data_IF_451947954060
#
_entry.id   IF_451947954060
#
_cell.length_a   1.000
_cell.length_b   1.000
_cell.length_c   1.000
_cell.angle_alpha   90.00
_cell.angle_beta   90.00
_cell.angle_gamma   90.00
#
_symmetry.space_group_name_H-M   'P 1'
#
loop_
_entity.id
_entity.type
_entity.pdbx_description
1 polymer ?
#
# COMPACT_ATOMS: atom_id res chain seq x y z
N UNK A 1 13.18 -2.29 -3.62
CA UNK A 1 11.58 -2.47 -4.06
C UNK A 1 10.87 -1.70 -3.70
N UNK A 2 10.29 -1.55 -2.17
CA UNK A 2 9.19 -1.04 -2.06
C UNK A 2 9.62 0.72 -2.35
N UNK A 3 10.68 1.39 -2.44
CA UNK A 3 11.54 2.96 -2.37
C UNK A 3 11.17 3.02 -3.73
N UNK A 4 11.09 2.14 -4.71
CA UNK A 4 10.68 2.47 -6.13
C UNK A 4 9.41 2.70 -6.77
N UNK A 5 8.10 2.05 -5.60
CA UNK A 5 7.20 2.23 -5.73
C UNK A 5 6.33 3.29 -5.28
N UNK A 6 7.12 3.91 -4.06
CA UNK A 6 7.27 5.29 -3.26
C UNK A 6 7.51 6.20 -4.30
N UNK A 7 8.53 6.49 -5.20
CA UNK A 7 9.10 7.01 -6.30
C UNK A 7 8.04 7.31 -7.19
N UNK A 8 8.05 6.50 -7.70
CA UNK A 8 7.05 6.35 -8.97
C UNK A 8 5.44 6.79 -8.75
N UNK A 9 4.97 6.80 -7.62
CA UNK A 9 4.03 7.57 -6.74
C UNK A 9 3.99 8.94 -6.24
N UNK A 10 5.26 9.13 -6.05
CA UNK A 10 5.76 10.83 -5.40
C UNK A 10 5.98 11.25 -7.39
N UNK A 11 6.53 10.58 -8.46
CA UNK A 11 6.51 10.86 -9.92
C UNK A 11 5.37 11.09 -10.07
N UNK A 12 4.37 10.64 -10.36
CA UNK A 12 2.73 10.49 -10.25
C UNK A 12 2.21 11.97 -9.37
N UNK A 13 2.54 12.17 -8.62
CA UNK A 13 1.66 13.30 -7.62
C UNK A 13 2.24 14.40 -7.82
N UNK A 14 3.50 14.76 -8.35
CA UNK A 14 4.52 16.32 -9.08
C UNK A 14 4.02 16.28 -10.19
N UNK A 15 3.77 15.44 -11.15
CA UNK A 15 2.42 15.46 -12.68
C UNK A 15 1.26 15.86 -11.81
N UNK A 16 0.50 15.22 -11.21
CA UNK A 16 -1.22 15.32 -10.84
C UNK A 16 -1.21 16.81 -10.46
N UNK A 17 -0.52 17.24 -9.80
CA UNK A 17 0.13 18.79 -8.75
C UNK A 17 -0.51 19.61 -10.44
N UNK A 18 -0.05 19.59 -11.41
CA UNK A 18 -0.16 20.37 -12.03
C UNK A 18 -1.50 21.00 -12.80
N UNK A 19 -2.55 19.96 -12.91
CA UNK A 19 -3.79 20.19 -12.55
C UNK A 19 -4.63 20.25 -11.40
N UNK A 20 -4.44 19.35 -10.01
CA UNK A 20 -4.85 19.52 -8.83
C UNK A 20 -4.14 20.30 -8.21
N UNK A 21 -3.28 21.03 -8.11
CA UNK A 21 -3.06 22.33 -7.21
C UNK A 21 -2.86 21.29 -5.74
N UNK A 22 -2.11 20.72 -4.97
CA UNK A 22 -2.08 20.46 -4.02
C UNK A 22 -1.34 21.24 -2.90
N UNK A 23 -0.24 21.82 -3.63
CA UNK A 23 0.59 22.55 -2.84
C UNK A 23 1.78 23.13 -3.93
N UNK A 24 2.75 24.29 -3.60
CA UNK A 24 3.58 24.61 -4.55
C UNK A 24 4.59 23.81 -4.63
N UNK A 25 5.12 23.67 -5.83
CA UNK A 25 6.33 22.53 -6.39
C UNK A 25 7.13 23.77 -6.22
N UNK A 26 7.89 23.61 -4.70
CA UNK A 26 9.36 24.11 -4.94
C UNK A 26 10.72 23.67 -5.70
N UNK A 27 11.46 24.16 -5.93
CA UNK A 27 12.76 23.73 -6.27
C UNK A 27 13.42 22.71 -5.89
N UNK A 28 13.33 23.08 -4.32
CA UNK A 28 14.37 22.03 -2.94
C UNK A 28 13.18 20.35 -3.19
N UNK A 29 12.19 20.71 -3.31
CA UNK A 29 11.33 19.44 -3.41
C UNK A 29 11.75 18.24 -4.93
N UNK A 30 11.50 19.11 -5.85
CA UNK A 30 11.76 18.50 -7.18
C UNK A 30 13.63 17.75 -7.10
N UNK A 31 14.26 18.79 -6.58
CA UNK A 31 15.49 18.14 -6.06
C UNK A 31 15.91 17.40 -5.15
N UNK A 32 14.98 17.03 -4.10
CA UNK A 32 14.64 15.79 -3.24
C UNK A 32 14.41 15.05 -3.81
N UNK A 33 13.47 14.81 -4.74
CA UNK A 33 12.53 13.47 -5.33
C UNK A 33 13.61 13.03 -6.12
N UNK A 34 14.13 13.62 -6.82
CA UNK A 34 15.41 12.87 -7.95
C UNK A 34 16.71 12.88 -6.83
N UNK A 35 17.51 13.95 -6.36
CA UNK A 35 18.96 13.36 -5.84
C UNK A 35 18.70 12.37 -4.96
N UNK A 36 17.92 12.39 -3.52
CA UNK A 36 17.68 10.79 -3.01
C UNK A 36 17.42 9.60 -3.44
N UNK A 37 17.03 9.32 -4.28
CA UNK A 37 17.31 7.91 -5.13
C UNK A 37 18.38 8.29 -5.76
N UNK A 38 18.52 9.12 -6.81
CA UNK A 38 19.76 8.67 -7.31
C UNK A 38 21.07 8.56 -6.08
N UNK A 39 21.37 9.34 -5.12
CA UNK A 39 22.11 8.73 -4.23
C UNK A 39 22.05 7.36 -3.15
N UNK A 40 20.98 6.73 -3.12
CA UNK A 40 20.57 5.78 -2.97
C UNK A 40 21.57 4.82 -4.03
N UNK A 41 21.18 4.91 -5.22
CA UNK A 41 21.36 4.01 -6.14
C UNK A 41 22.41 3.91 -6.55
N UNK A 42 23.20 5.08 -6.09
CA UNK A 42 25.04 5.39 -6.26
C UNK A 42 25.23 4.55 -5.07
N UNK A 43 24.89 4.90 -3.72
CA UNK A 43 25.51 4.08 -3.05
C UNK A 43 25.44 2.42 -2.66
N UNK A 44 24.28 2.10 -3.49
CA UNK A 44 24.40 0.92 -3.97
C UNK A 44 25.45 0.16 -4.82
N UNK A 45 25.27 0.95 -5.63
CA UNK A 45 26.55 0.90 -6.68
C UNK A 45 28.21 0.45 -6.30
N UNK A 46 28.13 1.47 -5.63
CA UNK A 46 29.28 1.52 -4.61
C UNK A 46 29.48 -0.19 -3.57
N UNK A 47 28.24 -0.25 -2.79
CA UNK A 47 28.87 -1.05 -2.20
C UNK A 47 28.64 -2.66 -2.48
N UNK A 48 27.82 -2.79 -4.02
CA UNK A 48 27.86 -3.79 -4.80
C UNK A 48 29.18 -4.26 -5.32
N UNK A 49 30.09 -3.22 -4.84
CA UNK A 49 31.56 -3.56 -5.88
C UNK A 49 31.32 -2.97 -7.13
N UNK A 50 30.34 -1.82 -7.72
CA UNK A 50 30.86 -1.38 -8.83
C UNK A 50 29.20 -1.11 -9.80
N UNK A 51 29.51 -0.87 -10.91
CA UNK A 51 27.86 -0.91 -11.49
C UNK A 51 27.67 -2.10 -12.73
N UNK A 52 28.92 -3.16 -12.79
CA UNK A 52 28.79 -4.28 -13.27
C UNK A 52 28.64 -6.01 -12.21
N UNK A 53 28.93 -5.54 -10.93
CA UNK A 53 28.30 -5.87 -10.52
C UNK A 53 27.34 -6.10 -10.08
N UNK A 54 26.67 -4.49 -9.61
CA UNK A 54 25.01 -5.00 -9.74
C UNK A 54 24.22 -4.91 -10.62
N UNK A 55 24.63 -4.66 -11.86
CA UNK A 55 24.11 -5.41 -12.88
C UNK A 55 23.35 -6.83 -12.79
N UNK A 56 24.43 -7.22 -12.73
CA UNK A 56 24.64 -8.75 -12.95
C UNK A 56 24.16 -9.76 -11.73
N UNK A 57 24.22 -8.61 -9.86
CA UNK A 57 23.34 -9.58 -8.68
C UNK A 57 21.88 -8.92 -9.17
N UNK A 58 21.28 -8.14 -9.93
CA UNK A 58 20.21 -7.50 -10.40
C UNK A 58 19.51 -8.66 -11.59
N UNK A 59 20.27 -9.15 -12.03
CA UNK A 59 20.04 -10.15 -13.13
C UNK A 59 20.00 -11.45 -12.36
N UNK A 60 20.60 -12.20 -11.58
CA UNK A 60 20.75 -13.13 -10.71
C UNK A 60 19.23 -13.08 -9.45
N UNK A 61 19.15 -11.84 -9.03
CA UNK A 61 17.58 -11.47 -8.66
C UNK A 61 16.64 -12.17 -9.30
N UNK A 62 16.65 -11.42 -10.09
CA UNK A 62 15.58 -11.62 -11.18
C UNK A 62 15.46 -13.05 -11.51
N UNK A 63 16.62 -12.97 -12.07
CA UNK A 63 16.46 -15.32 -12.71
C UNK A 63 16.31 -15.81 -11.64
N UNK A 64 16.22 -15.94 -10.23
CA UNK A 64 16.18 -16.79 -8.78
C UNK A 64 14.32 -16.71 -9.04
N UNK A 65 13.83 -15.36 -8.91
CA UNK A 65 12.28 -15.18 -8.57
C UNK A 65 11.31 -16.03 -10.10
N UNK A 66 12.08 -16.16 -11.41
CA UNK A 66 11.49 -16.78 -12.15
C UNK A 66 11.78 -18.58 -12.57
N UNK A 67 12.62 -18.78 -11.38
CA UNK A 67 12.89 -20.31 -11.16
C UNK A 67 12.37 -20.69 -9.65
N UNK A 68 12.38 -19.63 -8.93
CA UNK A 68 11.90 -20.34 -7.59
C UNK A 68 9.98 -20.59 -7.66
N UNK A 69 9.89 -21.81 -7.40
CA UNK A 69 8.99 -22.68 -7.44
C UNK A 69 7.85 -21.90 -6.12
N UNK A 70 8.48 -21.68 -5.20
CA UNK A 70 7.45 -20.86 -3.94
C UNK A 70 6.92 -19.30 -4.58
N UNK A 71 7.63 -18.50 -5.51
CA UNK A 71 7.52 -17.33 -5.54
C UNK A 71 6.77 -17.38 -7.10
N UNK A 72 6.85 -18.67 -7.81
CA UNK A 72 5.58 -18.42 -9.10
C UNK A 72 4.45 -19.14 -8.03
N UNK A 73 4.24 -20.02 -7.27
CA UNK A 73 2.87 -20.34 -6.45
C UNK A 73 2.31 -19.32 -5.85
N UNK A 74 3.44 -18.31 -4.95
CA UNK A 74 2.44 -17.79 -4.09
C UNK A 74 2.60 -15.61 -4.42
N UNK A 75 3.59 -15.66 -5.33
CA UNK A 75 4.10 -14.28 -5.57
C UNK A 75 3.38 -13.72 -7.00
N UNK A 76 2.57 -14.51 -7.82
CA UNK A 76 1.83 -14.06 -9.09
C UNK A 76 0.14 -13.69 -8.58
N UNK A 77 -0.30 -13.19 -9.54
CA UNK A 77 -1.70 -13.43 -9.36
C UNK A 77 -2.23 -12.24 -10.60
N UNK A 78 -3.49 -12.46 -10.29
CA UNK A 78 -4.27 -11.19 -11.26
C UNK A 78 -3.91 -9.61 -10.63
N UNK A 79 -4.57 -8.58 -11.47
CA UNK A 79 -3.76 -7.28 -11.14
C UNK A 79 -4.69 -6.79 -9.50
N UNK A 80 -6.11 -7.59 -9.65
CA UNK A 80 -7.10 -7.58 -8.40
C UNK A 80 -6.94 -8.13 -7.23
N UNK A 81 -5.65 -9.17 -6.56
CA UNK A 81 -4.93 -9.76 -6.22
C UNK A 81 -4.75 -9.03 -4.64
N UNK A 82 -4.41 -7.94 -4.90
CA UNK A 82 -3.95 -6.82 -3.58
C UNK A 82 -5.13 -6.41 -3.14
N UNK A 83 -6.18 -6.30 -4.00
CA UNK A 83 -7.50 -5.82 -3.48
C UNK A 83 -8.20 -6.80 -2.52
N UNK A 84 -7.87 -8.10 -3.14
CA UNK A 84 -8.38 -9.27 -2.11
C UNK A 84 -7.94 -9.76 -0.86
N UNK A 85 -6.38 -9.13 -1.22
CA UNK A 85 -5.74 -9.57 -0.04
C UNK A 85 -5.32 -8.65 1.10
N UNK A 86 -5.69 -7.25 0.48
CA UNK A 86 -6.54 -6.10 1.81
C UNK A 86 -7.69 -6.57 2.20
N UNK A 87 -8.63 -7.47 1.56
CA UNK A 87 -10.04 -7.78 2.23
C UNK A 87 -9.77 -8.40 3.25
N UNK A 88 -8.88 -9.17 2.95
CA UNK A 88 -8.92 -10.05 3.98
C UNK A 88 -8.65 -9.78 5.24
N UNK A 89 -7.43 -8.83 5.09
CA UNK A 89 -6.24 -8.90 6.04
C UNK A 89 -7.43 -7.40 7.13
N UNK A 90 -7.67 -6.58 6.10
CA UNK A 90 -8.51 -5.44 6.71
C UNK A 90 -9.42 -4.56 6.44
N UNK A 91 -10.56 -5.70 6.43
CA UNK A 91 -11.83 -5.55 5.60
C UNK A 91 -12.65 -4.28 5.20
N UNK A 92 -12.83 -3.89 6.75
CA UNK A 92 -13.80 -2.34 6.90
C UNK A 92 -12.93 -1.47 6.45
N UNK A 93 -11.02 -1.13 7.38
CA UNK A 93 -10.81 -0.12 6.28
C UNK A 93 -10.79 -0.27 4.56
N UNK A 94 -10.26 -1.05 4.48
CA UNK A 94 -10.74 -1.31 2.83
C UNK A 94 -11.49 -0.36 2.30
N UNK A 95 -13.39 -1.12 2.25
CA UNK A 95 -14.43 -0.70 2.28
C UNK A 95 -14.90 0.93 2.86
N UNK A 96 -14.56 1.45 3.64
CA UNK A 96 -14.96 2.72 4.24
C UNK A 96 -13.41 3.70 2.94
N UNK A 97 -12.03 3.22 3.11
CA UNK A 97 -11.26 3.51 2.31
C UNK A 97 -11.77 4.29 1.13
N UNK A 98 -12.50 2.86 -0.06
CA UNK A 98 -13.07 2.86 -0.96
C UNK A 98 -14.22 3.57 -1.45
N UNK A 99 -15.18 3.96 0.13
CA UNK A 99 -16.23 4.99 0.00
C UNK A 99 -15.82 6.60 -0.06
N UNK A 100 -14.04 6.46 0.33
CA UNK A 100 -14.17 8.10 0.34
C UNK A 100 -13.48 8.15 -0.85
N UNK A 101 -13.13 7.45 -1.32
CA UNK A 101 -12.65 7.18 -3.19
C UNK A 101 -13.73 7.90 -3.96
N UNK A 102 -14.84 7.13 -4.03
CA UNK A 102 -16.45 7.26 -4.27
C UNK A 102 -16.58 8.78 -4.32
N UNK A 103 -16.17 9.38 -2.68
CA UNK A 103 -16.94 10.60 -2.58
C UNK A 103 -15.73 11.73 -3.04
N UNK A 104 -14.48 11.62 -3.39
CA UNK A 104 -13.29 12.14 -4.06
C UNK A 104 -13.99 13.63 -4.95
N UNK A 105 -13.62 14.99 -4.48
CA UNK A 105 -13.91 16.23 -5.40
C UNK A 105 -12.64 17.07 -5.04
N UNK A 106 -12.69 17.59 -6.07
CA UNK A 106 -11.32 18.30 -6.53
C UNK A 106 -11.14 19.68 -5.03
N UNK A 107 -12.33 19.67 -4.21
CA UNK A 107 -12.21 20.56 -2.81
C UNK A 107 -11.46 19.07 -2.09
N UNK A 108 -11.68 18.24 -2.06
CA UNK A 108 -10.51 17.27 -1.20
C UNK A 108 -9.13 17.26 -1.52
N UNK A 109 -8.69 18.07 -1.27
CA UNK A 109 -6.70 17.69 -1.51
C UNK A 109 -6.26 17.09 -1.12
N UNK A 110 -6.08 16.69 0.03
CA UNK A 110 -5.18 15.38 0.88
C UNK A 110 -6.28 14.39 0.59
N UNK A 111 -6.96 13.79 0.63
CA UNK A 111 -7.69 12.43 -0.04
C UNK A 111 -7.33 12.09 -1.30
N UNK A 112 -7.62 13.39 -2.44
CA UNK A 112 -6.74 13.06 -3.81
C UNK A 112 -5.74 13.25 -3.39
N UNK A 113 -4.29 13.47 -2.79
CA UNK A 113 -2.99 13.15 -2.99
C UNK A 113 -2.98 11.97 -2.71
N UNK A 114 -3.67 11.36 -1.66
CA UNK A 114 -3.26 9.90 -0.34
C UNK A 114 -4.15 8.81 -1.97
N UNK A 115 -5.02 9.17 -2.72
CA UNK A 115 -5.77 8.02 -3.55
C UNK A 115 -4.79 8.19 -4.81
N UNK A 116 -4.33 9.27 -5.48
CA UNK A 116 -3.50 9.33 -6.55
C UNK A 116 -2.04 8.36 -5.93
N UNK A 117 -1.38 8.78 -4.75
CA UNK A 117 -0.23 7.88 -4.43
C UNK A 117 -0.90 6.33 -4.20
N UNK A 118 -1.84 5.82 -3.93
CA UNK A 118 -1.82 4.56 -3.47
C UNK A 118 -2.13 4.30 -5.01
N UNK A 119 -2.87 5.06 -6.12
CA UNK A 119 -3.45 4.41 -7.31
C UNK A 119 -2.44 4.36 -8.00
N UNK A 120 -1.08 5.08 -8.18
CA UNK A 120 -0.42 5.17 -8.87
C UNK A 120 0.70 4.44 -8.62
N UNK A 121 1.09 3.93 -7.26
CA UNK A 121 1.82 2.65 -6.70
C UNK A 121 1.52 1.35 -7.22
N UNK A 122 0.05 1.12 -6.72
CA UNK A 122 -0.59 0.03 -7.16
C UNK A 122 -0.60 -0.55 -8.62
N UNK A 123 -0.98 0.83 -9.36
CA UNK A 123 -0.60 0.04 -11.10
C UNK A 123 0.34 -0.30 -11.42
N UNK A 124 1.79 -0.10 -10.86
CA UNK A 124 3.17 -0.37 -10.94
C UNK A 124 3.20 -1.96 -10.15
N UNK A 125 2.54 -2.08 -8.85
CA UNK A 125 3.42 -3.15 -7.96
C UNK A 125 2.31 -4.34 -8.92
N UNK A 126 0.93 -3.97 -9.07
CA UNK A 126 -0.17 -5.03 -9.77
C UNK A 126 0.59 -5.65 -10.99
N UNK A 127 1.52 -5.22 -11.81
CA UNK A 127 2.18 -5.70 -12.83
C UNK A 127 3.67 -6.53 -12.70
N UNK A 128 4.31 -6.24 -11.19
CA UNK A 128 5.78 -6.92 -11.08
C UNK A 128 5.27 -8.52 -10.54
N UNK A 129 5.69 -9.38 -11.87
CA UNK A 129 5.75 -10.87 -12.09
C UNK A 129 6.76 -11.11 -11.02
N UNK A 130 5.55 -12.50 -10.50
CA UNK A 130 6.53 -13.66 -9.38
C UNK A 130 6.93 -12.31 -8.46
N UNK A 131 6.00 -11.00 -8.01
CA UNK A 131 6.68 -10.12 -6.84
C UNK A 131 5.44 -9.81 -6.22
N UNK A 132 4.00 -9.97 -6.81
CA UNK A 132 3.16 -9.59 -5.74
C UNK A 132 2.66 -10.40 -4.24
N UNK A 133 3.18 -9.18 -3.19
CA UNK A 133 3.29 -9.90 -1.54
C UNK A 133 2.72 -8.81 -1.24
N UNK A 134 1.90 -8.72 0.24
CA UNK A 134 1.03 -7.77 0.65
C UNK A 134 2.10 -7.24 1.67
N UNK A 135 3.32 -7.50 1.40
CA UNK A 135 4.66 -6.98 2.46
C UNK A 135 4.90 -5.90 2.20
N UNK A 136 4.69 -5.51 0.44
CA UNK A 136 5.35 -4.86 0.02
C UNK A 136 4.26 -3.68 -0.32
N UNK A 137 2.81 -3.70 0.41
CA UNK A 137 2.02 -2.98 0.19
C UNK A 137 1.71 -2.14 1.69
N UNK A 138 2.33 -2.33 2.40
CA UNK A 138 2.87 -1.78 3.90
C UNK A 138 2.98 -0.60 3.49
N UNK A 139 3.25 0.39 2.51
CA UNK A 139 3.10 1.57 2.43
C UNK A 139 1.50 2.27 2.62
N UNK A 140 0.87 0.95 2.04
CA UNK A 140 -0.43 1.71 2.09
C UNK A 140 -1.46 1.73 3.12
N UNK A 141 -0.96 0.81 4.34
CA UNK A 141 -1.48 0.81 5.75
C UNK A 141 -1.86 2.28 5.97
N UNK A 142 -1.17 3.31 6.13
CA UNK A 142 -1.35 4.32 6.69
C UNK A 142 -2.27 5.26 5.88
N UNK A 143 -1.91 5.40 4.17
CA UNK A 143 -3.22 6.11 3.32
C UNK A 143 -4.12 5.13 3.67
N UNK A 144 -4.69 4.12 3.31
CA UNK A 144 -5.94 3.93 3.77
C UNK A 144 -6.24 3.91 5.16
N UNK A 145 -6.06 3.97 5.52
CA UNK A 145 -6.62 3.87 7.58
C UNK A 145 -6.65 5.84 7.30
N UNK A 146 -5.92 6.46 6.40
CA UNK A 146 -6.61 7.58 6.46
C UNK A 146 -7.68 8.15 5.81
N UNK A 147 -7.79 7.90 4.47
CA UNK A 147 -8.77 7.67 3.63
C UNK A 147 -10.44 7.00 4.17
N UNK A 148 -10.26 6.17 5.34
CA UNK A 148 -11.10 5.31 6.17
C UNK A 148 -11.41 6.20 6.96
N UNK A 149 -10.79 6.88 7.58
CA UNK A 149 -10.58 8.32 8.79
C UNK A 149 -11.65 9.06 7.85
N UNK A 150 -11.35 9.41 6.98
CA UNK A 150 -12.28 10.64 5.97
C UNK A 150 -13.73 10.44 6.62
N UNK A 151 -13.87 9.17 5.82
CA UNK A 151 -15.38 8.63 5.68
C UNK A 151 -15.96 8.38 7.12
N UNK A 152 -15.66 7.94 8.18
CA UNK A 152 -15.95 8.22 9.26
C UNK A 152 -16.33 9.42 9.91
N UNK A 153 -15.61 10.65 9.58
CA UNK A 153 -15.79 11.55 9.68
C UNK A 153 -17.24 12.49 9.19
N UNK A 154 -17.34 12.17 7.25
CA UNK A 154 -18.17 12.71 6.56
C UNK A 154 -19.39 11.74 7.24
N UNK A 155 -19.84 10.53 7.58
CA UNK A 155 -20.67 9.59 8.36
C UNK A 155 -21.24 10.34 9.37
N UNK A 156 -20.37 10.46 10.40
CA UNK A 156 -20.64 11.05 11.52
C UNK A 156 -20.87 12.92 11.55
N UNK A 157 -20.95 13.00 10.01
CA UNK A 157 -21.09 14.64 10.08
C UNK A 157 -23.13 14.76 10.26
N UNK A 158 -23.70 13.84 10.15
CA UNK A 158 -25.10 13.58 9.80
C UNK A 158 -25.90 14.08 10.87
N UNK A 159 -25.09 13.87 12.32
CA UNK A 159 -25.06 13.96 13.61
C UNK A 159 -24.52 15.58 14.10
N UNK A 160 -24.58 16.47 13.92
CA UNK A 160 -23.42 17.60 14.05
C UNK A 160 -23.48 17.72 16.20
N UNK A 161 -24.36 17.41 16.53
CA UNK A 161 -24.14 17.17 18.20
C UNK A 161 -23.36 16.34 18.62
N UNK A 162 -23.62 15.47 18.17
CA UNK A 162 -22.52 14.16 18.72
C UNK A 162 -21.45 13.44 17.74
N UNK A 163 -21.04 14.79 16.92
CA UNK A 163 -20.18 14.36 15.71
C UNK A 163 -18.82 13.51 16.12
N UNK A 164 -18.44 14.59 17.15
CA UNK A 164 -16.98 14.11 18.03
C UNK A 164 -17.18 12.96 18.77
N UNK A 165 -18.05 12.83 19.59
CA UNK A 165 -18.46 11.24 20.04
C UNK A 165 -18.85 9.71 19.21
N UNK A 166 -19.54 10.00 18.39
CA UNK A 166 -19.31 8.76 17.30
C UNK A 166 -18.31 8.82 16.49
N UNK A 167 -17.70 9.90 16.06
CA UNK A 167 -16.01 9.62 15.26
C UNK A 167 -15.31 8.91 16.22
N UNK A 168 -15.48 9.47 17.57
CA UNK A 168 -14.39 8.44 18.43
C UNK A 168 -14.93 7.02 18.84
N UNK A 169 -16.32 7.20 18.89
CA UNK A 169 -16.80 5.22 19.42
C UNK A 169 -16.37 4.69 17.77
N UNK A 170 -16.37 5.31 16.44
CA UNK A 170 -16.38 4.43 15.27
C UNK A 170 -14.89 4.00 15.24
N UNK A 171 -14.05 5.06 15.26
CA UNK A 171 -12.21 4.90 15.19
C UNK A 171 -11.93 3.90 16.76
N UNK A 172 -12.83 3.66 17.56
CA UNK A 172 -12.33 2.85 18.69
C UNK A 172 -13.19 1.16 18.50
N UNK A 173 -13.93 1.74 17.73
CA UNK A 173 -14.40 0.34 17.43
C UNK A 173 -13.69 -0.42 16.23
N UNK A 174 -13.25 0.38 15.25
CA UNK A 174 -12.54 -0.12 14.19
C UNK A 174 -11.18 -0.84 14.49
N UNK A 175 -10.49 -0.14 16.00
CA UNK A 175 -8.77 -0.40 16.00
C UNK A 175 -9.51 -1.79 16.61
N UNK A 176 -10.42 -1.86 17.18
CA UNK A 176 -10.71 -3.12 18.24
C UNK A 176 -10.79 -4.33 17.12
N UNK A 177 -11.40 -3.99 16.38
CA UNK A 177 -11.47 -4.97 15.14
C UNK A 177 -10.03 -5.32 14.10
N UNK A 178 -9.60 -4.29 14.37
CA UNK A 178 -8.33 -4.50 13.50
C UNK A 178 -7.17 -5.33 14.41
N UNK A 179 -7.12 -4.84 15.56
CA UNK A 179 -6.54 -5.67 17.03
C UNK A 179 -7.02 -7.37 16.86
N UNK A 180 -8.34 -7.40 16.79
CA UNK A 180 -8.83 -8.83 16.75
C UNK A 180 -7.93 -9.99 15.54
N UNK A 181 -7.69 -9.47 14.26
CA UNK A 181 -7.46 -9.33 12.92
C UNK A 181 -5.85 -9.39 13.21
N UNK A 182 -5.30 -8.67 13.93
CA UNK A 182 -4.00 -8.78 14.10
C UNK A 182 -3.63 -10.48 14.92
N UNK A 183 -4.78 -10.50 16.02
CA UNK A 183 -4.40 -11.80 17.10
C UNK A 183 -4.53 -12.98 15.99
N UNK A 184 -5.91 -13.11 15.46
CA UNK A 184 -6.28 -13.85 14.39
C UNK A 184 -5.10 -14.52 13.57
N UNK A 185 -4.68 -13.41 12.73
CA UNK A 185 -3.39 -13.79 11.44
C UNK A 185 -1.70 -13.47 12.05
N UNK A 186 -1.40 -12.69 13.13
CA UNK A 186 -0.05 -13.20 13.77
C UNK A 186 0.18 -14.02 14.59
N UNK A 187 -0.60 -13.81 15.86
CA UNK A 187 -0.42 -14.17 17.19
C UNK A 187 -1.29 -15.87 16.87
N UNK A 188 -2.50 -16.76 16.14
CA UNK A 188 -2.72 -17.85 16.10
C UNK A 188 -2.51 -18.57 14.99
N UNK A 189 -2.07 -17.75 13.56
CA UNK A 189 -1.26 -18.35 12.79
C UNK A 189 -0.51 -17.65 12.56
N UNK A 190 0.86 -17.59 12.84
CA UNK A 190 2.19 -17.09 12.86
C UNK A 190 2.41 -16.75 11.53
N UNK A 191 1.95 -16.06 10.53
CA UNK A 191 2.39 -15.81 8.96
C UNK A 191 3.46 -14.74 9.06
N UNK A 192 4.40 -15.39 8.27
CA UNK A 192 5.69 -13.79 8.46
C UNK A 192 5.62 -13.51 6.72
N UNK A 193 5.03 -13.96 6.08
CA UNK A 193 4.51 -13.76 4.56
C UNK A 193 2.80 -13.91 4.35
N UNK A 194 2.30 -12.48 3.97
CA UNK A 194 0.78 -12.93 3.75
C UNK A 194 0.67 -12.92 2.24
N UNK A 195 0.34 -14.44 2.42
CA UNK A 195 0.35 -15.15 1.29
C UNK A 195 -1.69 -15.34 0.94
N UNK A 196 -2.18 -15.24 -0.24
CA UNK A 196 -3.56 -15.41 -0.51
C UNK A 196 -3.87 -16.73 0.37
N UNK A 197 -3.17 -17.42 0.03
CA UNK A 197 -3.55 -19.18 0.21
C UNK A 197 -3.85 -19.30 2.12
N UNK A 198 -2.56 -18.89 2.71
CA UNK A 198 -2.46 -18.80 4.11
C UNK A 198 -3.35 -17.73 4.57
N UNK A 199 -3.67 -16.91 4.58
CA UNK A 199 -5.14 -16.08 4.59
C UNK A 199 -6.32 -16.46 4.35
N UNK A 200 -6.09 -17.66 3.38
CA UNK A 200 -7.49 -18.15 3.38
C UNK A 200 -7.98 -18.99 4.33
N UNK A 201 -6.84 -19.83 4.58
CA UNK A 201 -6.66 -20.96 5.94
C UNK A 201 -6.68 -20.37 7.15
N UNK A 202 -6.24 -19.08 7.48
CA UNK A 202 -6.17 -18.68 8.58
C UNK A 202 -7.88 -17.84 9.23
N UNK A 203 -8.38 -17.30 8.07
CA UNK A 203 -9.39 -17.04 7.70
C UNK A 203 -10.52 -18.01 8.15
N UNK A 204 -10.28 -19.12 8.22
CA UNK A 204 -10.96 -20.72 8.02
C UNK A 204 -12.10 -20.83 6.81
N UNK A 205 -11.84 -19.64 6.06
CA UNK A 205 -12.57 -19.46 4.44
C UNK A 205 -12.14 -21.38 3.71
N UNK A 206 -10.76 -21.32 3.34
CA UNK A 206 -10.26 -22.59 3.10
C UNK A 206 -10.39 -23.13 4.78
N UNK A 207 -10.62 -24.51 4.52
CA UNK A 207 -10.38 -25.38 5.51
C UNK A 207 -9.47 -26.91 5.36
N UNK A 208 -8.13 -26.94 5.79
CA UNK A 208 -7.41 -27.94 5.71
C UNK A 208 -8.36 -29.46 5.62
N UNK A 209 -8.14 -30.40 4.96
CA UNK A 209 -8.17 -31.58 4.75
C UNK A 209 -7.90 -32.21 6.48
#
# INVERSE_FOLDING_TARGET
ENSFFVWIALVALLVANHWLRFGTVTRELVIATVLGPLLGGVILVLLAGGLSQTIHTYHYSLAKNYQLQYAILTGDGPWYRYLVDLLLVSPIVLILALGTVFRLNRTMKPELFISIFIAASYLVMCNVKYGMNLRYANMWDLPLRFLAFSQIVAMASWVKSYRAAITAAAVIFLAAIEFHQYIVLAVHYPLYELITHDLLQALRILKSP
#
